data_IF_729045296822
#
_entry.id   IF_729045296822
#
_cell.length_a   1.000
_cell.length_b   1.000
_cell.length_c   1.000
_cell.angle_alpha   90.00
_cell.angle_beta   90.00
_cell.angle_gamma   90.00
#
_symmetry.space_group_name_H-M   'P 1'
#
loop_
_entity.id
_entity.type
_entity.pdbx_description
1 polymer ?
#
# COMPACT_ATOMS: atom_id res chain seq x y z
N UNK A 1 -20.61 -16.15 -15.20
CA UNK A 1 -20.34 -14.96 -15.90
C UNK A 1 -20.46 -14.10 -15.35
N UNK A 2 -19.59 -13.43 -14.24
CA UNK A 2 -18.97 -12.59 -13.66
C UNK A 2 -19.23 -11.17 -14.51
N UNK A 3 -20.67 -10.64 -14.52
CA UNK A 3 -20.93 -9.28 -15.12
C UNK A 3 -19.71 -8.44 -13.76
N UNK A 4 -18.44 -8.07 -14.48
CA UNK A 4 -17.60 -7.32 -13.48
C UNK A 4 -17.97 -5.89 -14.29
N UNK A 5 -18.30 -5.18 -12.74
CA UNK A 5 -18.67 -3.97 -13.27
C UNK A 5 -17.50 -3.01 -14.01
N UNK A 6 -17.68 -1.88 -14.50
CA UNK A 6 -16.62 -1.16 -15.25
C UNK A 6 -15.70 -0.39 -13.68
N UNK A 7 -16.26 -0.43 -12.80
CA UNK A 7 -15.57 0.33 -11.46
C UNK A 7 -14.58 -0.75 -11.09
N UNK A 8 -15.33 -1.66 -11.11
CA UNK A 8 -14.33 -3.32 -10.26
C UNK A 8 -13.22 -3.68 -11.51
N UNK A 9 -13.73 -3.71 -12.72
CA UNK A 9 -12.67 -3.60 -14.15
C UNK A 9 -11.22 -2.78 -13.93
N UNK A 10 -11.86 -1.57 -13.27
CA UNK A 10 -11.35 -0.56 -13.30
C UNK A 10 -9.97 -0.55 -12.02
N UNK A 11 -10.44 -0.95 -10.87
CA UNK A 11 -9.79 -0.90 -9.43
C UNK A 11 -8.75 -1.92 -9.60
N UNK A 12 -9.40 -3.40 -10.52
CA UNK A 12 -7.80 -4.43 -11.08
C UNK A 12 -7.33 -3.72 -11.95
N UNK A 13 -7.54 -3.11 -12.94
CA UNK A 13 -6.31 -3.17 -14.16
C UNK A 13 -5.57 -1.88 -13.31
N UNK A 14 -5.44 -0.84 -12.30
CA UNK A 14 -5.02 0.22 -11.54
C UNK A 14 -4.17 -0.47 -10.41
N UNK A 15 -4.76 -1.18 -9.97
CA UNK A 15 -3.71 -2.45 -8.88
C UNK A 15 -2.72 -2.99 -9.87
N UNK A 16 -3.53 -3.42 -11.10
CA UNK A 16 -2.30 -4.13 -11.59
C UNK A 16 -0.86 -3.53 -11.92
N UNK A 17 -1.63 -1.90 -12.76
CA UNK A 17 -0.39 -1.17 -13.12
C UNK A 17 0.39 -0.99 -11.98
N UNK A 18 -0.07 -0.28 -10.92
CA UNK A 18 0.70 -0.48 -9.30
C UNK A 18 1.53 -1.30 -8.96
N UNK A 19 1.71 -2.80 -9.51
CA UNK A 19 2.46 -3.68 -9.57
C UNK A 19 3.40 -3.75 -10.41
N UNK A 20 3.41 -3.02 -11.43
CA UNK A 20 4.52 -2.86 -12.97
C UNK A 20 3.72 -3.80 -13.61
N UNK A 21 2.64 -3.84 -14.18
CA UNK A 21 1.46 -4.76 -15.11
C UNK A 21 1.26 -3.54 -16.35
N UNK A 22 1.42 -4.11 -17.37
CA UNK A 22 1.32 -3.05 -18.69
C UNK A 22 0.27 -3.31 -19.06
N UNK A 23 -0.03 -1.65 -19.44
CA UNK A 23 -1.80 -1.00 -19.50
C UNK A 23 -2.32 -2.08 -20.71
N UNK A 24 -1.77 -2.58 -21.76
CA UNK A 24 -2.26 -3.61 -22.77
C UNK A 24 -2.79 -4.63 -22.48
N UNK A 25 -2.01 -5.10 -21.42
CA UNK A 25 -2.25 -6.54 -20.62
C UNK A 25 -3.70 -6.36 -19.77
N UNK A 26 -3.72 -5.18 -18.92
CA UNK A 26 -4.91 -4.96 -18.22
C UNK A 26 -6.46 -4.92 -18.91
N UNK A 27 -6.17 -4.01 -20.50
CA UNK A 27 -7.20 -4.05 -21.62
C UNK A 27 -7.49 -5.01 -22.43
N UNK A 28 -6.32 -6.30 -22.06
CA UNK A 28 -6.60 -7.33 -23.09
C UNK A 28 -7.66 -8.17 -21.96
N UNK A 29 -8.09 -8.11 -20.78
CA UNK A 29 -8.72 -8.57 -19.57
C UNK A 29 -9.68 -8.42 -19.92
N UNK A 30 -10.41 -7.12 -20.67
CA UNK A 30 -11.47 -6.14 -20.14
C UNK A 30 -11.89 -5.50 -21.73
N UNK A 31 -11.83 -6.72 -22.80
CA UNK A 31 -12.06 -6.21 -23.83
C UNK A 31 -13.03 -5.47 -24.24
N UNK A 32 -14.15 -5.77 -23.42
CA UNK A 32 -15.66 -5.16 -23.62
C UNK A 32 -15.97 -4.23 -23.19
N UNK A 33 -14.73 -3.67 -21.98
CA UNK A 33 -14.96 -1.84 -21.62
C UNK A 33 -13.15 -0.83 -22.09
N UNK A 34 -12.59 -1.98 -23.05
CA UNK A 34 -11.56 -1.18 -23.68
C UNK A 34 -11.66 0.51 -24.11
N UNK A 35 -12.46 0.79 -24.84
CA UNK A 35 -12.94 1.88 -25.25
C UNK A 35 -13.10 2.94 -24.24
N UNK A 36 -13.69 2.55 -23.12
CA UNK A 36 -14.17 2.98 -21.64
C UNK A 36 -12.94 3.24 -20.95
N UNK A 37 -12.23 2.40 -20.78
CA UNK A 37 -11.14 1.93 -19.84
C UNK A 37 -10.00 2.64 -20.58
N UNK A 38 -9.68 2.58 -21.56
CA UNK A 38 -8.58 3.52 -21.88
C UNK A 38 -8.20 5.18 -21.27
N UNK A 39 -9.29 5.89 -21.64
CA UNK A 39 -8.81 7.16 -20.79
C UNK A 39 -8.82 7.30 -19.28
N UNK A 40 -9.63 6.41 -18.80
CA UNK A 40 -9.83 6.66 -17.49
C UNK A 40 -7.97 5.85 -16.83
N UNK A 41 -7.50 4.91 -17.29
CA UNK A 41 -6.32 4.39 -16.85
C UNK A 41 -4.93 5.76 -17.34
N UNK A 42 -5.06 6.32 -18.75
CA UNK A 42 -4.10 7.36 -18.97
C UNK A 42 -4.50 8.22 -17.83
N UNK A 43 -5.24 8.64 -17.03
CA UNK A 43 -5.45 9.79 -16.43
C UNK A 43 -5.14 8.73 -14.55
N UNK A 44 -5.24 7.76 -14.57
CA UNK A 44 -4.56 7.12 -13.38
C UNK A 44 -3.66 6.87 -13.77
N UNK A 45 -2.95 6.80 -14.65
CA UNK A 45 -1.48 6.65 -15.08
C UNK A 45 -0.44 7.85 -14.72
N UNK A 46 -1.29 8.75 -15.22
CA UNK A 46 -0.68 10.21 -14.59
C UNK A 46 -0.54 10.86 -13.60
N UNK A 47 -1.67 10.93 -13.14
CA UNK A 47 -1.96 10.79 -11.48
C UNK A 47 -1.08 10.39 -10.67
N UNK A 48 -0.45 9.02 -10.71
CA UNK A 48 0.25 8.15 -10.13
C UNK A 48 1.68 8.54 -10.87
N UNK A 49 2.14 8.84 -11.44
CA UNK A 49 3.43 9.87 -12.19
C UNK A 49 3.61 11.21 -11.16
N UNK A 50 2.45 11.80 -11.12
CA UNK A 50 2.32 12.89 -10.92
C UNK A 50 2.41 13.19 -8.88
N UNK A 51 2.32 12.00 -8.33
CA UNK A 51 1.74 11.91 -6.98
C UNK A 51 3.57 12.09 -6.25
N UNK A 52 3.80 13.53 -5.28
CA UNK A 52 5.04 14.16 -4.84
C UNK A 52 4.92 12.53 -3.91
N UNK A 53 6.49 11.88 -4.00
CA UNK A 53 6.52 10.73 -3.11
C UNK A 53 6.06 11.19 -1.39
N UNK A 54 5.10 11.14 -1.12
CA UNK A 54 4.82 11.29 0.81
C UNK A 54 5.98 11.21 1.82
N UNK A 55 6.52 12.80 1.39
CA UNK A 55 7.81 12.63 2.75
C UNK A 55 7.31 12.61 4.17
N UNK A 56 7.02 12.06 5.11
CA UNK A 56 6.95 11.78 6.67
C UNK A 56 7.82 12.59 7.14
N UNK A 57 7.05 13.81 7.76
CA UNK A 57 7.89 14.76 8.68
C UNK A 57 8.61 13.93 9.32
N UNK A 58 10.03 14.66 9.72
CA UNK A 58 11.22 13.58 10.77
C UNK A 58 10.69 13.81 11.85
N UNK A 59 9.77 15.10 12.96
CA UNK A 59 9.02 14.68 14.14
C UNK A 59 8.06 13.65 13.65
N UNK A 60 7.25 13.38 12.80
CA UNK A 60 6.15 12.41 12.63
C UNK A 60 6.78 11.02 12.79
N UNK A 61 7.49 10.64 12.27
CA UNK A 61 8.73 9.48 11.96
C UNK A 61 9.47 9.20 14.05
N UNK A 62 9.96 10.00 14.43
CA UNK A 62 10.19 10.20 15.83
C UNK A 62 9.07 9.57 17.01
N UNK A 63 7.72 10.75 16.46
CA UNK A 63 6.69 10.06 17.47
C UNK A 63 6.27 8.83 17.04
N UNK A 64 5.92 8.56 15.96
CA UNK A 64 5.40 7.24 15.84
C UNK A 64 6.56 6.01 16.26
N UNK A 65 8.39 5.98 16.04
CA UNK A 65 9.21 4.90 16.23
C UNK A 65 9.01 4.90 17.97
N UNK A 66 9.02 5.77 19.12
CA UNK A 66 8.56 6.21 20.10
C UNK A 66 7.11 5.39 20.54
N UNK A 67 6.29 5.41 20.08
CA UNK A 67 4.88 4.78 20.49
C UNK A 67 5.06 3.22 19.98
N UNK A 68 5.61 2.63 18.81
CA UNK A 68 5.55 1.35 18.56
C UNK A 68 6.94 0.48 19.48
N UNK A 69 7.95 1.38 19.64
CA UNK A 69 8.46 0.82 20.61
C UNK A 69 8.71 0.40 21.77
N UNK A 70 7.81 1.66 22.43
CA UNK A 70 6.27 1.39 23.80
C UNK A 70 6.17 0.26 24.15
N UNK A 71 5.41 0.14 23.07
CA UNK A 71 3.90 -1.37 23.01
C UNK A 71 5.32 -2.44 23.01
N UNK A 72 6.34 -2.69 22.52
CA UNK A 72 6.85 -3.78 22.41
C UNK A 72 7.85 -4.22 23.23
N UNK A 73 7.69 -3.45 24.53
CA UNK A 73 9.09 -3.80 25.75
C UNK A 73 7.70 -3.82 26.92
N UNK A 74 6.60 -3.88 26.73
CA UNK A 74 5.59 -4.45 28.59
C UNK A 74 5.51 -5.99 28.01
N UNK A 75 6.65 -6.84 28.42
CA UNK A 75 5.88 -8.26 28.76
C UNK A 75 7.08 -8.39 30.37
N UNK A 76 6.59 -9.29 31.03
CA UNK A 76 6.28 -8.66 32.60
C UNK A 76 7.51 -9.04 33.14
N UNK A 77 8.32 -8.21 34.19
CA UNK A 77 9.15 -8.17 34.91
C UNK A 77 8.56 -9.12 36.57
N UNK A 78 8.83 -9.90 36.35
CA UNK A 78 9.23 -10.61 37.77
C UNK A 78 9.82 -12.25 37.57
N UNK A 79 10.64 -11.98 38.03
CA UNK A 79 11.87 -13.24 38.39
C UNK A 79 12.94 -12.67 38.85
N UNK A 80 13.42 -12.24 40.09
CA UNK A 80 13.59 -13.43 41.17
C UNK A 80 15.21 -13.57 41.36
N UNK A 81 15.85 -13.35 42.02
CA UNK A 81 17.27 -13.97 42.56
C UNK A 81 18.60 -13.86 42.13
N UNK A 82 19.78 -13.97 42.44
CA UNK A 82 20.23 -14.07 43.57
C UNK A 82 21.63 -13.32 43.95
N UNK A 83 21.90 -13.44 45.15
CA UNK A 83 23.04 -13.05 45.54
C UNK A 83 24.44 -12.99 45.51
N UNK A 84 24.98 -12.13 45.99
CA UNK A 84 26.61 -12.16 46.48
C UNK A 84 27.98 -12.65 45.97
N UNK A 85 28.32 -11.55 46.03
CA UNK A 85 30.03 -11.61 46.56
C UNK A 85 31.07 -12.36 47.06
N UNK A 86 32.40 -11.72 46.24
CA UNK A 86 33.67 -12.28 46.89
C UNK A 86 34.70 -11.38 46.04
#
# INVERSE_FOLDING_TARGET
MATTTLSHALADCVDALSKGECLEACLDRYPEHRDRLQPLLEVAQALQDHQPEPTLSRHFLAELKMKLTTEANETPKGGEAHRKRS
#
